data_IF_429156540344
#
_entry.id   IF_429156540344
#
_cell.length_a   1.000
_cell.length_b   1.000
_cell.length_c   1.000
_cell.angle_alpha   90.00
_cell.angle_beta   90.00
_cell.angle_gamma   90.00
#
_symmetry.space_group_name_H-M   'P 1'
#
loop_
_entity.id
_entity.type
_entity.pdbx_description
1 polymer ?
#
# COMPACT_ATOMS: atom_id res chain seq x y z
N UNK A 1 3.65 -19.96 -18.80
CA UNK A 1 4.08 -21.59 -18.49
C UNK A 1 4.53 -21.77 -20.19
N UNK A 2 2.92 -21.85 -20.93
CA UNK A 2 2.45 -21.80 -21.69
C UNK A 2 3.65 -21.41 -22.82
N UNK A 3 3.56 -19.67 -22.54
CA UNK A 3 4.25 -19.05 -23.64
C UNK A 3 5.93 -19.52 -23.43
N UNK A 4 6.47 -19.82 -22.27
CA UNK A 4 7.85 -20.51 -22.09
C UNK A 4 7.90 -21.42 -23.36
N UNK A 5 7.21 -22.41 -22.80
CA UNK A 5 6.72 -23.62 -23.75
C UNK A 5 7.14 -23.38 -24.97
N UNK A 6 6.71 -22.43 -25.90
CA UNK A 6 6.27 -21.97 -27.37
C UNK A 6 7.47 -21.26 -28.14
N UNK A 7 7.92 -20.27 -26.66
CA UNK A 7 8.81 -19.71 -27.17
C UNK A 7 10.54 -20.56 -26.78
N UNK A 8 10.37 -21.43 -26.35
CA UNK A 8 11.76 -22.73 -25.60
C UNK A 8 12.29 -22.81 -26.98
N UNK A 9 13.53 -22.55 -27.15
CA UNK A 9 14.73 -23.25 -28.23
C UNK A 9 16.22 -23.04 -27.48
N UNK A 10 16.32 -24.87 -27.66
CA UNK A 10 17.82 -25.07 -27.03
C UNK A 10 19.07 -24.33 -27.32
N UNK A 11 19.19 -24.20 -29.10
CA UNK A 11 19.83 -23.46 -29.18
C UNK A 11 19.83 -21.74 -28.75
N UNK A 12 19.26 -20.89 -28.40
CA UNK A 12 19.24 -20.17 -27.12
C UNK A 12 19.84 -20.20 -25.93
N UNK A 13 20.34 -21.51 -25.66
CA UNK A 13 21.05 -21.84 -24.39
C UNK A 13 22.08 -21.50 -24.21
N UNK A 14 22.55 -20.42 -23.25
CA UNK A 14 23.78 -19.87 -23.12
C UNK A 14 24.30 -21.37 -22.70
N UNK A 15 25.83 -21.36 -23.32
CA UNK A 15 26.89 -22.04 -22.60
C UNK A 15 27.49 -21.48 -21.56
N UNK A 16 27.63 -20.27 -20.98
CA UNK A 16 28.46 -19.90 -19.75
C UNK A 16 27.11 -20.54 -18.61
N UNK A 17 27.83 -20.57 -17.42
CA UNK A 17 27.30 -20.99 -16.01
C UNK A 17 26.51 -19.39 -16.16
N UNK A 18 25.22 -19.56 -15.95
CA UNK A 18 24.32 -19.19 -15.08
C UNK A 18 24.47 -18.55 -13.55
N UNK A 19 24.61 -17.06 -13.25
CA UNK A 19 24.78 -16.78 -12.36
C UNK A 19 23.69 -16.52 -11.80
N UNK A 20 22.91 -16.80 -10.12
CA UNK A 20 21.99 -16.47 -9.71
C UNK A 20 21.90 -14.96 -9.04
N UNK A 21 20.90 -14.38 -9.59
CA UNK A 21 20.60 -12.71 -9.23
C UNK A 21 19.18 -12.70 -8.52
N UNK A 22 19.33 -12.18 -6.94
CA UNK A 22 18.33 -11.65 -6.10
C UNK A 22 17.31 -11.01 -6.84
N UNK A 23 18.14 -9.40 -6.84
CA UNK A 23 17.21 -8.39 -7.15
C UNK A 23 16.89 -8.87 -8.34
N UNK A 24 17.18 -9.43 -9.81
CA UNK A 24 16.52 -10.08 -10.71
C UNK A 24 14.84 -10.70 -10.38
N UNK A 25 14.84 -11.66 -9.68
CA UNK A 25 14.22 -12.95 -8.77
C UNK A 25 12.98 -11.67 -8.28
N UNK A 26 13.59 -10.72 -7.03
CA UNK A 26 12.63 -9.52 -6.96
C UNK A 26 11.97 -9.08 -7.74
N UNK A 27 12.72 -8.61 -8.49
CA UNK A 27 11.99 -7.73 -9.85
C UNK A 27 11.05 -8.58 -10.58
N UNK A 28 11.23 -9.95 -11.18
CA UNK A 28 10.45 -10.56 -12.10
C UNK A 28 9.21 -11.13 -10.66
N UNK A 29 9.15 -11.26 -9.17
CA UNK A 29 8.33 -11.38 -7.85
C UNK A 29 7.12 -10.18 -8.02
N UNK A 30 7.46 -9.15 -8.27
CA UNK A 30 7.02 -7.93 -7.88
C UNK A 30 6.40 -7.79 -9.44
N UNK A 31 6.48 -8.47 -10.66
CA UNK A 31 6.05 -7.96 -11.80
C UNK A 31 4.82 -9.32 -11.46
N UNK A 32 5.18 -10.22 -10.85
CA UNK A 32 4.10 -11.11 -10.61
C UNK A 32 3.15 -10.93 -9.77
N UNK A 33 3.09 -10.33 -8.54
CA UNK A 33 2.24 -9.32 -7.48
C UNK A 33 1.47 -8.36 -8.34
N UNK A 34 1.92 -7.60 -9.71
CA UNK A 34 1.25 -6.29 -9.87
C UNK A 34 0.16 -7.14 -10.63
N UNK A 35 0.60 -7.91 -11.41
CA UNK A 35 -0.24 -8.29 -12.35
C UNK A 35 -1.32 -9.21 -11.67
N UNK A 36 -1.62 -10.07 -10.41
CA UNK A 36 -2.85 -10.37 -9.61
C UNK A 36 -3.67 -9.47 -9.40
N UNK A 37 -4.69 -10.12 -9.34
CA UNK A 37 -6.07 -9.08 -8.71
C UNK A 37 -5.89 -8.79 -7.41
N UNK A 38 -6.81 -8.63 -6.59
CA UNK A 38 -7.01 -8.10 -5.46
C UNK A 38 -7.20 -10.02 -4.52
N UNK A 39 -8.11 -10.91 -5.52
CA UNK A 39 -8.81 -12.09 -4.97
C UNK A 39 -7.61 -12.95 -4.57
N UNK A 40 -6.73 -13.01 -5.83
CA UNK A 40 -5.93 -13.87 -6.08
C UNK A 40 -4.72 -13.54 -4.95
N UNK A 41 -4.35 -12.02 -4.89
CA UNK A 41 -3.62 -11.97 -3.59
C UNK A 41 -3.54 -12.17 -2.34
N UNK A 42 -4.93 -11.60 -1.90
CA UNK A 42 -5.68 -12.35 -0.82
C UNK A 42 -5.80 -13.73 -0.26
N UNK A 43 -5.73 -14.06 -1.44
CA UNK A 43 -5.81 -16.24 -1.21
C UNK A 43 -4.22 -16.00 -0.62
N UNK A 44 -3.02 -15.50 -0.91
CA UNK A 44 -1.86 -15.96 -1.03
C UNK A 44 -1.62 -15.60 0.06
N UNK A 45 -1.80 -13.76 0.36
CA UNK A 45 -1.73 -13.47 1.65
C UNK A 45 -2.67 -13.95 3.18
N UNK A 46 -3.65 -14.48 3.36
CA UNK A 46 -4.53 -14.79 3.96
C UNK A 46 -3.84 -15.69 4.97
N UNK A 47 -2.82 -16.51 4.79
CA UNK A 47 -2.21 -17.25 6.14
C UNK A 47 -1.04 -16.91 6.54
N UNK A 48 -0.49 -15.61 5.57
CA UNK A 48 0.60 -14.65 6.65
C UNK A 48 0.07 -14.01 7.55
N UNK A 49 -1.50 -13.37 6.94
CA UNK A 49 -2.51 -12.46 8.13
C UNK A 49 -2.90 -13.12 8.94
N UNK A 50 -3.24 -14.12 8.94
CA UNK A 50 -3.78 -15.22 10.24
C UNK A 50 -3.15 -15.91 10.88
N UNK A 51 -1.54 -16.08 10.79
CA UNK A 51 -0.65 -16.51 11.26
C UNK A 51 0.00 -14.94 12.44
N UNK A 52 0.05 -13.51 12.30
CA UNK A 52 -0.25 -12.82 12.84
C UNK A 52 -1.38 -12.43 14.01
N UNK A 53 -2.50 -13.34 13.78
CA UNK A 53 -3.56 -13.39 14.41
C UNK A 53 -4.65 -11.93 13.95
N UNK A 54 -4.70 -11.85 13.11
CA UNK A 54 -5.70 -10.79 12.21
C UNK A 54 -6.76 -11.91 11.76
N UNK A 55 -7.74 -11.45 11.60
CA UNK A 55 -9.20 -12.12 11.03
C UNK A 55 -9.91 -10.69 10.37
N UNK A 56 -9.63 -10.78 9.16
CA UNK A 56 -10.30 -10.12 8.29
C UNK A 56 -11.25 -10.66 7.14
N UNK A 57 -12.87 -10.13 6.79
CA UNK A 57 -13.29 -10.61 5.43
C UNK A 57 -12.45 -10.51 4.29
N UNK A 58 -12.78 -11.43 3.93
CA UNK A 58 -11.97 -11.38 2.54
C UNK A 58 -12.06 -10.40 1.19
N UNK A 59 -13.29 -9.82 1.05
CA UNK A 59 -13.67 -8.21 0.63
C UNK A 59 -12.62 -7.24 1.00
N UNK A 60 -12.40 -7.12 2.56
CA UNK A 60 -11.25 -6.25 2.87
C UNK A 60 -10.05 -6.79 2.58
N UNK A 61 -9.47 -7.84 2.65
CA UNK A 61 -8.27 -8.12 2.31
C UNK A 61 -7.83 -8.27 0.79
N UNK A 62 -8.92 -8.64 -0.08
CA UNK A 62 -9.05 -8.14 -1.82
C UNK A 62 -8.27 -6.70 -1.94
N UNK A 63 -9.14 -5.88 -1.13
CA UNK A 63 -9.00 -4.02 -1.10
C UNK A 63 -7.64 -3.71 -0.63
N UNK A 64 -7.44 -4.54 0.34
CA UNK A 64 -5.98 -4.16 0.91
C UNK A 64 -4.88 -4.54 0.17
N UNK A 65 -5.03 -5.85 -0.58
CA UNK A 65 -4.07 -6.57 -1.49
C UNK A 65 -4.00 -5.70 -3.02
N UNK A 66 -4.73 -4.88 -3.19
CA UNK A 66 -4.92 -4.25 -4.47
C UNK A 66 -4.54 -2.56 -4.00
N UNK A 67 -4.43 -2.11 -2.81
CA UNK A 67 -3.89 -0.66 -2.21
C UNK A 67 -2.49 -1.01 -2.37
N UNK A 68 -1.89 -2.43 -1.55
CA UNK A 68 -0.61 -2.43 -0.96
C UNK A 68 0.10 -3.36 -2.59
N UNK A 69 -0.37 -3.56 -3.29
CA UNK A 69 0.00 -4.57 -4.53
C UNK A 69 1.74 -3.84 -5.47
N UNK A 70 1.69 -2.16 -5.47
CA UNK A 70 2.27 -1.70 -5.80
C UNK A 70 3.76 -1.36 -5.01
N UNK A 71 3.34 -1.48 -3.86
CA UNK A 71 4.43 -1.43 -2.67
C UNK A 71 5.30 -1.99 -2.34
N UNK A 72 5.01 -4.07 -2.62
CA UNK A 72 5.49 -5.06 -2.40
C UNK A 72 5.94 -5.43 -3.49
N UNK A 73 7.24 -6.30 -3.19
CA UNK A 73 8.09 -7.01 -4.16
C UNK A 73 7.88 -8.43 -3.78
N UNK A 74 7.72 -9.10 -1.84
CA UNK A 74 6.99 -10.31 -1.45
C UNK A 74 5.88 -10.13 -1.11
N UNK A 75 5.72 -11.60 -0.76
CA UNK A 75 4.49 -11.75 -0.22
C UNK A 75 4.59 -11.05 1.58
N UNK A 76 5.40 -11.18 2.36
CA UNK A 76 5.61 -10.75 3.59
C UNK A 76 5.79 -8.83 3.79
N UNK A 77 6.03 -8.08 2.23
CA UNK A 77 6.14 -6.83 2.67
C UNK A 77 4.25 -6.49 2.87
N UNK A 78 3.12 -7.34 2.27
CA UNK A 78 1.85 -6.75 3.03
C UNK A 78 1.61 -7.18 4.32
N UNK A 79 2.20 -7.71 5.09
CA UNK A 79 2.33 -7.51 6.66
C UNK A 79 3.41 -6.40 7.50
N UNK A 80 4.93 -6.40 6.37
CA UNK A 80 5.86 -5.23 7.47
C UNK A 80 5.40 -4.09 6.98
N UNK A 81 4.65 -3.47 5.90
CA UNK A 81 4.30 -2.16 5.37
C UNK A 81 3.30 -2.08 5.91
N UNK A 82 2.29 -2.80 5.89
CA UNK A 82 0.88 -2.34 6.15
C UNK A 82 0.00 -3.05 7.68
N UNK A 83 0.93 -2.82 8.80
CA UNK A 83 0.13 -3.69 9.99
C UNK A 83 -0.58 -2.53 10.39
N UNK A 84 -0.54 -0.89 10.32
CA UNK A 84 -1.78 -0.01 10.07
C UNK A 84 -3.07 -0.31 9.67
N UNK A 85 -3.07 -1.13 8.69
CA UNK A 85 -4.18 -1.49 8.30
C UNK A 85 -4.96 -2.27 9.34
N UNK A 86 -4.18 -2.87 10.09
CA UNK A 86 -4.94 -4.21 11.19
C UNK A 86 -4.98 -4.04 12.50
N UNK A 87 -4.29 -2.56 12.97
CA UNK A 87 -3.93 -2.29 14.20
C UNK A 87 -3.63 -0.92 14.43
N UNK A 88 -4.19 -0.32 15.89
CA UNK A 88 -3.85 1.36 16.28
C UNK A 88 -2.21 1.22 16.10
N UNK A 89 -1.39 2.39 15.60
CA UNK A 89 -0.69 2.79 15.85
C UNK A 89 -0.18 3.07 16.89
N UNK A 90 0.58 2.60 17.46
CA UNK A 90 1.23 2.78 19.50
C UNK A 90 1.99 3.46 19.33
N UNK A 91 3.01 3.64 18.58
CA UNK A 91 4.07 4.19 18.63
C UNK A 91 4.79 5.32 17.47
N UNK A 92 5.03 6.66 17.41
CA UNK A 92 5.49 7.37 16.26
C UNK A 92 6.96 7.85 16.17
N UNK A 93 7.27 7.64 15.11
CA UNK A 93 9.06 7.84 15.02
C UNK A 93 9.07 9.50 15.56
N UNK A 94 9.66 9.59 16.85
CA UNK A 94 9.81 10.87 16.84
C UNK A 94 10.90 12.34 15.93
N UNK A 95 11.66 11.72 15.06
CA UNK A 95 12.27 12.54 14.45
C UNK A 95 11.37 13.05 13.48
N UNK A 96 10.44 12.09 12.88
CA UNK A 96 9.36 12.34 11.77
C UNK A 96 8.05 13.03 12.00
N UNK A 97 8.26 12.82 13.15
CA UNK A 97 6.96 13.92 14.34
C UNK A 97 7.54 15.10 14.21
N UNK A 98 8.64 15.15 14.59
CA UNK A 98 9.21 16.63 14.89
C UNK A 98 9.34 17.55 13.37
N UNK A 99 9.52 16.73 12.72
CA UNK A 99 9.65 17.35 11.44
C UNK A 99 8.29 18.05 10.63
N UNK A 100 7.52 16.87 10.90
CA UNK A 100 6.42 17.21 10.11
C UNK A 100 5.39 17.80 10.73
N UNK A 101 4.66 17.48 12.07
CA UNK A 101 4.04 18.16 13.03
C UNK A 101 4.32 19.91 13.28
N UNK A 102 3.64 20.22 13.09
CA UNK A 102 3.72 21.72 12.78
C UNK A 102 2.62 22.61 13.68
N UNK A 103 2.61 23.65 14.22
CA UNK A 103 1.99 24.42 15.31
C UNK A 103 0.00 24.22 14.06
N UNK A 104 0.53 24.64 12.85
CA UNK A 104 -0.34 24.62 11.97
C UNK A 104 -1.39 23.04 11.54
N UNK A 105 -0.40 22.03 11.85
CA UNK A 105 -1.04 20.87 11.83
C UNK A 105 -2.05 20.74 12.45
N UNK A 106 -2.06 21.34 13.55
CA UNK A 106 -3.33 20.63 14.70
C UNK A 106 -4.51 21.42 13.94
N UNK A 107 -5.22 22.49 13.35
CA UNK A 107 -6.09 23.26 13.06
C UNK A 107 -6.34 22.19 11.85
N UNK A 108 -5.53 21.81 11.13
CA UNK A 108 -5.49 20.70 10.13
C UNK A 108 -6.27 19.79 10.35
N UNK A 109 -5.74 19.02 11.46
CA UNK A 109 -6.18 17.73 11.94
C UNK A 109 -7.82 17.75 12.44
N UNK A 110 -7.36 18.72 13.04
CA UNK A 110 -9.11 19.02 13.26
C UNK A 110 -9.86 19.35 12.77
N UNK A 111 -10.21 20.12 11.63
CA UNK A 111 -10.46 20.70 10.64
C UNK A 111 -11.00 18.75 9.70
N UNK A 112 -10.10 18.26 9.10
CA UNK A 112 -9.75 16.80 8.71
C UNK A 112 -10.78 15.77 9.44
N UNK A 113 -11.38 16.08 11.17
CA UNK A 113 -11.61 15.14 11.88
C UNK A 113 -13.15 15.65 11.33
N UNK A 114 -13.58 16.69 11.91
CA UNK A 114 -14.95 17.16 11.59
C UNK A 114 -15.38 16.64 9.92
N UNK A 115 -14.57 17.07 9.02
CA UNK A 115 -14.98 16.67 7.62
C UNK A 115 -15.22 15.28 7.20
N UNK A 116 -14.52 14.16 8.24
CA UNK A 116 -14.90 12.77 8.21
C UNK A 116 -15.86 12.63 8.91
N UNK A 117 -16.07 13.27 9.74
CA UNK A 117 -17.49 12.95 11.20
C UNK A 117 -18.38 13.80 10.27
N UNK A 118 -18.87 14.06 9.69
CA UNK A 118 -19.72 15.25 9.21
C UNK A 118 -19.93 14.47 7.21
N UNK A 119 -19.37 13.28 7.14
CA UNK A 119 -19.22 13.02 5.98
C UNK A 119 -20.51 11.67 5.88
N UNK A 120 -21.72 11.74 4.85
CA UNK A 120 -22.58 10.56 4.94
C UNK A 120 -22.26 9.53 3.94
N UNK A 121 -21.15 9.43 3.21
CA UNK A 121 -20.21 8.65 2.87
C UNK A 121 -18.57 8.41 3.22
N UNK A 122 -18.09 7.24 2.80
CA UNK A 122 -16.79 7.04 3.09
C UNK A 122 -16.02 6.74 1.99
N UNK A 123 -16.63 7.33 0.59
CA UNK A 123 -16.21 6.46 -0.51
C UNK A 123 -15.12 7.74 -0.84
N UNK A 124 -13.69 7.37 -1.61
CA UNK A 124 -12.91 7.82 -1.51
C UNK A 124 -12.49 9.20 -2.56
N UNK A 125 -13.98 8.99 -3.67
CA UNK A 125 -14.16 10.60 -5.00
C UNK A 125 -14.54 11.63 -3.60
N UNK A 126 -16.08 10.77 -2.95
CA UNK A 126 -16.12 11.63 -2.10
C UNK A 126 -15.61 12.92 -1.28
N UNK A 127 -14.63 11.67 -0.34
CA UNK A 127 -13.82 12.32 0.48
C UNK A 127 -12.93 13.07 -0.07
N UNK A 128 -12.31 12.81 -0.94
CA UNK A 128 -11.07 13.55 -1.80
C UNK A 128 -12.06 15.14 -2.28
N UNK A 129 -13.01 14.67 -2.93
CA UNK A 129 -13.64 16.49 -3.24
C UNK A 129 -14.04 17.08 -2.36
N UNK A 130 -14.51 16.23 -1.20
CA UNK A 130 -14.12 17.15 0.23
C UNK A 130 -12.80 17.91 0.49
N UNK A 131 -12.52 17.26 1.11
CA UNK A 131 -10.71 17.58 1.31
C UNK A 131 -10.38 18.79 0.08
N UNK A 132 -10.62 18.29 -0.85
CA UNK A 132 -9.78 19.38 -2.12
C UNK A 132 -10.65 20.76 -1.89
N UNK A 133 -12.27 20.64 -1.40
CA UNK A 133 -12.09 21.94 -1.27
C UNK A 133 -11.94 22.57 0.34
N UNK A 134 -11.94 21.80 1.32
CA UNK A 134 -11.50 22.18 2.42
C UNK A 134 -9.77 23.08 2.27
N UNK A 135 -9.04 22.12 1.74
CA UNK A 135 -7.56 22.97 1.56
C UNK A 135 -7.52 23.98 0.74
N UNK A 136 -8.67 24.50 -0.15
CA UNK A 136 -8.80 25.16 -1.58
C UNK A 136 -9.24 26.67 -0.56
N UNK A 137 -10.26 26.62 0.25
CA UNK A 137 -10.66 27.39 1.37
C UNK A 137 -9.79 27.84 2.28
N UNK A 138 -8.80 27.03 3.00
CA UNK A 138 -8.06 27.74 4.09
C UNK A 138 -6.55 27.67 3.31
N UNK A 139 -6.46 27.85 2.08
CA UNK A 139 -5.23 28.36 1.25
C UNK A 139 -3.78 27.06 1.55
N UNK A 140 -3.86 26.21 1.60
CA UNK A 140 -3.04 25.10 2.53
C UNK A 140 -2.45 24.65 0.83
N UNK A 141 -0.85 24.34 1.16
CA UNK A 141 -0.36 23.45 0.10
C UNK A 141 -0.72 22.41 0.21
N UNK A 142 -1.21 21.23 -0.66
CA UNK A 142 -1.41 19.89 -0.95
C UNK A 142 -0.34 19.30 -0.20
N UNK A 143 1.01 19.42 -0.98
CA UNK A 143 2.41 19.02 -0.18
C UNK A 143 2.35 18.47 1.04
N UNK A 144 1.89 20.14 1.55
CA UNK A 144 2.21 20.24 3.08
C UNK A 144 1.36 19.51 3.95
N UNK A 145 0.11 19.36 3.46
CA UNK A 145 -1.15 18.38 3.99
C UNK A 145 -0.69 17.34 4.26
N UNK A 146 -0.42 16.30 3.14
CA UNK A 146 -0.08 14.94 2.96
C UNK A 146 1.18 14.77 3.55
N UNK A 147 1.91 15.36 4.12
CA UNK A 147 3.25 14.99 4.41
C UNK A 147 2.93 15.17 5.95
N UNK A 148 2.28 16.48 6.22
CA UNK A 148 1.89 16.19 7.97
C UNK A 148 0.48 14.67 8.23
N UNK A 149 0.08 14.28 7.55
CA UNK A 149 -0.79 12.86 7.60
C UNK A 149 0.10 11.36 7.83
N UNK A 150 1.38 11.77 7.11
CA UNK A 150 2.32 10.71 7.74
C UNK A 150 3.48 10.62 8.84
#
# INVERSE_FOLDING_TARGET
MAELAEEFDISRVSKSGARFNFDKARWYNQQYIMTKSGEDLATLVKPLIAAKGYEVSDKFLANYCLMMKERAEVLSDFIENGTYCFEPVVEYDEKTVKKRWKTESRELFNALSTLIESADSYDAETLEKRLKHLWTKKNWASVKFFQSCV
#
